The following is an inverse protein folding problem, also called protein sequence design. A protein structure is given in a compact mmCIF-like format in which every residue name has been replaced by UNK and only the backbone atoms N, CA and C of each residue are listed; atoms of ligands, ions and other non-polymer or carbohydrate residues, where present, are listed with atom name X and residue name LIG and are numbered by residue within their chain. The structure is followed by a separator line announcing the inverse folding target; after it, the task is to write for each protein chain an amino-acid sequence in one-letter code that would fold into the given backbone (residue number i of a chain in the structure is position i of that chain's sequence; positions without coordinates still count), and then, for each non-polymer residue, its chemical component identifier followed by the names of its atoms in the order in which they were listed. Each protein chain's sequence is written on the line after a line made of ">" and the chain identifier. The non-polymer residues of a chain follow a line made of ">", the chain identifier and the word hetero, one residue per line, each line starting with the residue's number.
data_IF_973640896705
#
_entry.id   IF_973640896705
#
_cell.length_a   1.000
_cell.length_b   1.000
_cell.length_c   1.000
_cell.angle_alpha   90.00
_cell.angle_beta   90.00
_cell.angle_gamma   90.00
#
_symmetry.space_group_name_H-M   'P 1'
#
loop_
_entity.id
_entity.type
_entity.pdbx_description
1 polymer ?
#
# COMPACT_ATOMS: atom_id res chain seq x y z
N UNK A 1 -17.58 32.32 -2.93
CA UNK A 1 -16.85 31.74 -4.71
C UNK A 1 -16.19 30.31 -4.30
N UNK A 2 -16.57 29.31 -4.71
CA UNK A 2 -15.74 28.36 -3.94
C UNK A 2 -14.54 28.76 -5.09
N UNK A 3 -13.36 28.55 -3.74
CA UNK A 3 -11.97 28.39 -4.33
C UNK A 3 -11.50 27.29 -5.71
N UNK A 4 -11.32 27.52 -6.82
CA UNK A 4 -10.81 27.06 -7.51
C UNK A 4 -9.61 26.85 -7.55
N UNK A 5 -9.16 25.28 -7.46
CA UNK A 5 -8.07 25.19 -7.31
C UNK A 5 -6.99 25.40 -8.59
N UNK A 6 -5.38 26.05 -8.61
CA UNK A 6 -4.74 25.84 -9.99
C UNK A 6 -4.64 24.71 -10.77
N UNK A 7 -4.76 24.55 -12.37
CA UNK A 7 -4.37 23.93 -13.13
C UNK A 7 -2.68 23.27 -12.65
N UNK A 8 -2.52 21.76 -12.82
CA UNK A 8 -1.12 21.08 -12.59
C UNK A 8 -0.68 21.63 -14.11
N UNK A 9 -0.07 22.38 -14.85
CA UNK A 9 0.96 22.26 -15.81
C UNK A 9 2.20 21.70 -15.98
N UNK A 10 2.32 20.89 -16.87
CA UNK A 10 3.36 20.18 -17.18
C UNK A 10 4.07 21.18 -18.38
N UNK A 11 5.55 21.24 -18.18
CA UNK A 11 6.30 22.03 -19.53
C UNK A 11 7.27 20.82 -19.88
N UNK A 12 7.54 20.61 -21.20
CA UNK A 12 8.77 20.60 -22.07
C UNK A 12 8.84 19.05 -20.60
N UNK A 13 8.34 17.90 -21.10
CA UNK A 13 8.57 16.92 -20.50
C UNK A 13 9.23 15.80 -21.75
N UNK A 14 10.78 15.30 -21.08
CA UNK A 14 11.48 14.33 -21.90
C UNK A 14 11.79 13.13 -21.03
N UNK A 15 11.68 12.83 -20.21
CA UNK A 15 11.93 11.90 -19.31
C UNK A 15 11.92 10.48 -20.68
N UNK A 16 12.79 9.53 -20.30
CA UNK A 16 12.80 8.32 -20.71
C UNK A 16 12.57 8.88 -22.47
N UNK A 17 11.02 8.15 -22.87
CA UNK A 17 10.64 8.05 -24.59
C UNK A 17 9.86 9.36 -24.64
N UNK A 18 9.50 10.04 -23.34
CA UNK A 18 8.77 11.53 -23.96
C UNK A 18 9.75 12.43 -24.58
N UNK A 19 8.78 13.27 -25.75
CA UNK A 19 9.57 13.93 -26.28
C UNK A 19 8.78 15.24 -26.26
N UNK A 20 9.28 16.03 -25.69
CA UNK A 20 8.99 17.52 -25.36
C UNK A 20 7.80 17.32 -25.04
N UNK A 21 7.25 17.17 -23.97
CA UNK A 21 5.01 16.41 -23.97
C UNK A 21 5.15 18.23 -23.02
N UNK A 22 4.05 18.90 -23.32
CA UNK A 22 3.60 19.75 -22.42
C UNK A 22 1.93 19.70 -22.71
N UNK A 23 1.54 19.40 -20.63
CA UNK A 23 -0.08 19.39 -20.90
C UNK A 23 -0.71 20.38 -19.42
N UNK A 24 -1.89 20.35 -19.41
CA UNK A 24 -2.42 21.17 -18.39
C UNK A 24 -3.39 19.84 -17.72
N UNK A 25 -3.62 20.23 -16.44
CA UNK A 25 -4.80 19.16 -15.95
C UNK A 25 -5.08 19.82 -14.77
N UNK A 26 -6.68 19.73 -15.07
CA UNK A 26 -7.40 20.27 -14.24
C UNK A 26 -7.90 19.44 -13.10
N UNK A 27 -7.85 20.16 -12.15
CA UNK A 27 -8.19 19.23 -10.59
C UNK A 27 -9.74 19.33 -10.10
N UNK A 28 -10.02 17.96 -10.09
CA UNK A 28 -11.68 17.65 -9.33
C UNK A 28 -12.13 16.98 -10.64
N UNK A 29 -11.35 16.51 -11.83
CA UNK A 29 -11.72 15.97 -13.44
C UNK A 29 -11.02 14.80 -13.27
N UNK A 30 -11.63 13.77 -13.70
CA UNK A 30 -11.00 12.49 -14.54
C UNK A 30 -10.23 12.59 -15.66
N UNK A 31 -8.89 12.51 -15.20
CA UNK A 31 -8.22 12.81 -16.60
C UNK A 31 -7.55 11.51 -17.56
N UNK A 32 -7.79 10.92 -18.78
CA UNK A 32 -7.55 9.60 -18.91
C UNK A 32 -6.61 9.67 -20.11
N UNK A 33 -5.46 9.38 -20.02
CA UNK A 33 -4.19 9.11 -20.49
C UNK A 33 -4.29 8.33 -21.54
N UNK A 34 -4.41 8.10 -23.08
CA UNK A 34 -4.74 6.87 -23.79
C UNK A 34 -3.65 6.98 -25.32
N UNK A 35 -3.10 6.25 -25.62
CA UNK A 35 -2.18 5.50 -26.51
C UNK A 35 -1.43 4.13 -26.87
N UNK A 36 -0.95 4.17 -27.54
CA UNK A 36 0.31 3.01 -28.09
C UNK A 36 1.00 2.47 -26.88
N UNK A 37 0.97 0.84 -27.20
CA UNK A 37 2.01 0.36 -26.01
C UNK A 37 3.41 0.51 -26.01
N UNK A 38 3.87 1.33 -25.40
CA UNK A 38 5.50 2.04 -25.18
C UNK A 38 5.27 3.76 -25.05
N UNK A 39 4.13 4.16 -25.32
CA UNK A 39 4.15 5.88 -25.81
C UNK A 39 4.75 6.47 -24.91
N UNK A 40 5.01 5.93 -23.84
CA UNK A 40 5.07 7.15 -22.58
C UNK A 40 4.12 7.32 -21.36
N UNK A 41 2.99 7.05 -21.63
CA UNK A 41 1.75 7.28 -20.57
C UNK A 41 2.12 6.65 -19.37
N UNK A 42 2.88 5.66 -19.07
CA UNK A 42 3.11 5.16 -17.72
C UNK A 42 4.38 6.33 -17.13
N UNK A 43 5.18 6.71 -17.90
CA UNK A 43 6.34 7.27 -17.62
C UNK A 43 5.57 8.88 -17.14
N UNK A 44 4.56 9.13 -17.83
CA UNK A 44 3.81 10.84 -17.92
C UNK A 44 3.25 10.17 -16.46
N UNK A 45 2.62 9.76 -16.01
CA UNK A 45 2.17 9.40 -14.78
C UNK A 45 2.42 8.89 -13.69
N UNK A 46 3.73 8.39 -13.73
CA UNK A 46 4.32 7.82 -12.73
C UNK A 46 6.01 8.21 -12.61
N UNK A 47 6.39 8.30 -13.22
CA UNK A 47 8.00 8.93 -13.29
C UNK A 47 8.18 10.38 -13.70
N UNK A 48 7.33 11.51 -13.81
CA UNK A 48 7.12 12.66 -14.61
C UNK A 48 6.30 12.90 -13.06
N UNK A 49 5.18 13.09 -13.41
CA UNK A 49 3.92 13.89 -12.45
C UNK A 49 4.46 13.36 -10.95
N UNK A 50 4.01 11.92 -10.85
CA UNK A 50 3.57 10.99 -9.29
C UNK A 50 5.08 11.63 -8.80
N UNK A 51 6.41 11.22 -9.52
CA UNK A 51 7.14 11.14 -8.99
C UNK A 51 7.61 12.44 -8.43
N UNK A 52 7.32 13.89 -9.23
CA UNK A 52 7.69 15.59 -8.69
C UNK A 52 6.66 15.72 -7.71
N UNK A 53 5.18 15.33 -7.59
CA UNK A 53 4.42 15.66 -6.66
C UNK A 53 4.80 14.50 -5.36
N UNK A 54 5.48 13.42 -5.07
CA UNK A 54 6.05 12.84 -4.22
C UNK A 54 7.44 13.72 -3.71
N UNK A 55 7.92 13.95 -4.61
CA UNK A 55 9.15 14.96 -4.22
C UNK A 55 8.63 15.93 -3.70
N UNK A 56 8.16 16.76 -3.95
CA UNK A 56 7.74 18.15 -3.28
C UNK A 56 7.16 17.82 -1.83
N UNK A 57 6.30 16.78 -1.86
CA UNK A 57 5.70 16.24 -0.38
C UNK A 57 6.61 16.01 0.34
N UNK A 58 7.70 15.39 -0.17
CA UNK A 58 8.78 14.66 1.00
C UNK A 58 9.64 15.93 1.49
N UNK A 59 9.95 16.82 0.64
CA UNK A 59 10.37 18.11 0.62
C UNK A 59 10.07 18.75 2.01
N UNK A 60 8.69 18.59 2.32
CA UNK A 60 7.89 19.49 3.60
C UNK A 60 8.54 18.80 4.73
N UNK A 61 9.00 17.77 4.61
CA UNK A 61 8.88 16.98 6.17
C UNK A 61 11.22 17.34 6.29
N UNK A 62 10.78 17.28 8.12
CA UNK A 62 12.21 17.87 8.42
C UNK A 62 13.12 16.29 7.77
N UNK A 63 14.71 17.24 7.51
CA UNK A 63 16.06 16.34 7.57
C UNK A 63 15.33 14.69 8.06
N UNK A 64 15.71 15.05 8.93
CA UNK A 64 15.42 13.45 9.70
C UNK A 64 14.48 12.54 9.34
N UNK A 65 13.40 12.93 8.92
CA UNK A 65 12.31 12.03 8.31
C UNK A 65 13.21 11.78 7.29
N UNK A 66 12.83 12.83 6.18
CA UNK A 66 13.83 12.72 4.96
C UNK A 66 14.46 11.30 4.77
N UNK A 67 15.01 10.85 5.76
CA UNK A 67 16.04 10.07 5.66
C UNK A 67 15.53 8.58 5.69
N UNK A 68 14.37 8.76 6.15
CA UNK A 68 13.72 7.33 6.32
C UNK A 68 12.63 7.01 5.17
N UNK A 69 11.97 7.98 4.48
CA UNK A 69 11.28 8.15 3.20
C UNK A 69 12.11 7.85 1.62
N UNK A 70 11.50 6.59 0.90
CA UNK A 70 12.13 6.65 -0.15
C UNK A 70 12.33 7.77 -1.05
N UNK A 71 12.86 8.02 -1.82
CA UNK A 71 13.01 9.51 -2.50
C UNK A 71 12.76 9.26 -4.31
N UNK A 72 11.98 9.49 -5.02
CA UNK A 72 12.05 9.52 -6.04
C UNK A 72 12.56 10.12 -7.28
N UNK A 73 13.89 9.97 -7.90
CA UNK A 73 14.65 10.79 -9.02
C UNK A 73 13.38 11.95 -9.45
N UNK A 74 14.76 12.91 -9.59
CA UNK A 74 13.85 14.43 -9.83
C UNK A 74 13.60 13.60 -11.81
N UNK A 75 12.50 14.00 -12.29
CA UNK A 75 11.95 13.74 -13.91
C UNK A 75 12.82 14.92 -14.76
N UNK A 76 12.97 14.42 -15.58
CA UNK A 76 13.81 15.16 -16.85
C UNK A 76 12.86 15.98 -17.52
N UNK A 77 11.92 17.24 -16.97
CA UNK A 77 11.46 18.49 -17.52
C UNK A 77 11.38 19.93 -17.32
N UNK A 78 11.28 20.57 -17.98
CA UNK A 78 11.43 22.11 -17.79
C UNK A 78 10.56 22.76 -16.90
N UNK A 79 9.85 22.16 -16.76
CA UNK A 79 8.74 23.04 -15.47
C UNK A 79 7.78 21.84 -15.31
N UNK A 80 7.15 22.23 -13.20
CA UNK A 80 6.07 21.68 -13.61
C UNK A 80 5.48 22.57 -12.53
N UNK A 81 4.34 23.08 -12.67
CA UNK A 81 3.41 24.13 -11.77
C UNK A 81 2.49 23.26 -11.16
N UNK A 82 1.93 23.89 -9.86
CA UNK A 82 0.96 23.45 -9.10
C UNK A 82 1.03 21.96 -9.00
N UNK A 83 1.89 20.85 -8.69
CA UNK A 83 2.22 19.66 -8.27
C UNK A 83 1.98 19.62 -7.12
N UNK A 84 0.99 18.58 -6.68
CA UNK A 84 0.28 18.43 -5.53
C UNK A 84 1.31 16.62 -4.86
N UNK A 85 0.93 16.54 -3.26
CA UNK A 85 1.15 14.99 -3.01
C UNK A 85 0.30 14.29 -3.81
N UNK A 86 0.99 13.02 -4.53
CA UNK A 86 -0.06 12.44 -5.12
C UNK A 86 -0.09 10.44 -4.57
N UNK A 87 -0.99 9.75 -4.84
CA UNK A 87 -0.56 8.58 -4.59
C UNK A 87 -0.71 7.85 -6.01
N UNK A 88 0.04 7.05 -6.12
CA UNK A 88 -0.19 5.78 -7.71
C UNK A 88 -0.28 4.61 -6.78
N UNK A 89 -1.56 4.09 -7.74
CA UNK A 89 -1.96 2.37 -7.97
C UNK A 89 -1.78 1.91 -8.92
N UNK A 90 -0.56 1.72 -8.86
CA UNK A 90 -0.07 0.28 -9.87
C UNK A 90 -0.47 -0.85 -10.01
N UNK A 91 -0.51 -1.76 -11.18
CA UNK A 91 -1.13 -3.33 -11.50
C UNK A 91 0.11 -3.75 -11.50
N UNK A 92 0.69 -3.75 -10.63
CA UNK A 92 2.25 -4.92 -10.34
C UNK A 92 1.92 -5.89 -8.89
N UNK A 93 1.87 -7.16 -9.51
CA UNK A 93 2.00 -8.32 -8.48
C UNK A 93 3.57 -7.80 -7.20
N UNK A 94 3.64 -6.76 -6.20
CA UNK A 94 4.28 -6.78 -5.79
C UNK A 94 4.82 -8.14 -4.74
N UNK A 95 4.87 -9.03 -5.14
CA UNK A 95 5.28 -10.17 -4.34
C UNK A 95 6.94 -9.92 -3.81
N UNK A 96 6.56 -9.27 -2.85
CA UNK A 96 8.03 -8.78 -1.95
C UNK A 96 8.74 -9.73 -1.34
N UNK A 97 8.17 -10.85 -1.27
CA UNK A 97 8.95 -12.23 -0.70
C UNK A 97 8.12 -13.58 -1.10
N UNK A 98 8.75 -14.74 -1.37
CA UNK A 98 8.42 -15.61 -1.64
C UNK A 98 7.18 -16.69 -0.73
N UNK A 99 7.26 -15.84 0.13
CA UNK A 99 6.62 -16.58 1.38
C UNK A 99 5.22 -15.88 1.35
N UNK A 100 4.85 -14.80 0.41
CA UNK A 100 3.39 -13.31 1.14
C UNK A 100 2.49 -14.12 -0.13
N UNK A 101 1.41 -14.53 0.57
CA UNK A 101 0.18 -15.16 -0.15
C UNK A 101 -1.22 -13.69 -0.11
N UNK A 102 -2.20 -14.09 -0.95
CA UNK A 102 -2.87 -13.36 -1.07
C UNK A 102 -3.35 -12.84 0.30
N UNK A 103 -3.71 -13.86 1.25
CA UNK A 103 -4.09 -13.39 2.25
C UNK A 103 -3.36 -12.81 3.27
N UNK A 104 -1.67 -12.88 3.51
CA UNK A 104 -1.14 -11.39 3.88
C UNK A 104 -0.58 -10.35 3.22
N UNK A 105 -0.71 -10.52 2.27
CA UNK A 105 -0.47 -9.56 1.20
C UNK A 105 -2.44 -8.51 1.35
N UNK A 106 -3.22 -8.74 1.77
CA UNK A 106 -4.67 -8.15 2.12
C UNK A 106 -4.86 -8.10 4.03
N UNK A 107 -4.00 -8.87 4.35
CA UNK A 107 -4.16 -8.95 6.01
C UNK A 107 -5.40 -9.76 6.50
N UNK A 108 -5.89 -10.40 5.33
CA UNK A 108 -7.22 -11.37 5.96
C UNK A 108 -6.54 -12.49 6.79
N UNK A 109 -5.48 -12.80 6.56
CA UNK A 109 -4.79 -13.68 7.67
C UNK A 109 -4.75 -13.45 9.09
N UNK A 110 -5.07 -12.07 9.80
CA UNK A 110 -5.24 -12.11 10.87
C UNK A 110 -6.61 -11.87 11.58
N UNK A 111 -7.43 -11.49 10.57
CA UNK A 111 -8.43 -11.36 10.92
C UNK A 111 -9.48 -12.89 11.10
N UNK A 112 -8.60 -14.02 9.78
CA UNK A 112 -9.02 -15.21 10.25
C UNK A 112 -8.81 -16.18 10.89
N UNK A 113 -7.55 -15.57 11.69
CA UNK A 113 -6.75 -16.26 12.98
C UNK A 113 -7.64 -16.00 14.12
N UNK A 114 -7.90 -14.63 14.30
CA UNK A 114 -9.21 -13.61 15.31
C UNK A 114 -10.56 -14.40 15.29
N UNK A 115 -10.98 -15.11 13.92
CA UNK A 115 -11.86 -15.08 13.98
C UNK A 115 -11.99 -17.10 14.32
N UNK A 116 -11.08 -17.66 13.71
CA UNK A 116 -10.93 -19.34 13.66
C UNK A 116 -10.86 -19.31 15.43
N UNK A 117 -9.67 -18.13 16.02
CA UNK A 117 -9.71 -19.04 17.93
C UNK A 117 -10.51 -18.53 18.64
N UNK A 118 -12.05 -18.00 17.82
CA UNK A 118 -13.47 -17.89 18.85
C UNK A 118 -14.18 -18.94 18.23
N UNK A 119 -14.63 -19.43 17.00
CA UNK A 119 -15.60 -19.92 16.36
C UNK A 119 -14.84 -21.85 16.51
N UNK A 120 -13.62 -21.82 16.31
CA UNK A 120 -12.91 -23.72 15.82
C UNK A 120 -12.85 -24.12 17.06
N UNK A 121 -13.43 -25.27 16.99
CA UNK A 121 -13.05 -27.05 18.21
C UNK A 121 -11.43 -26.98 17.41
N UNK A 122 -10.94 -27.47 18.57
CA UNK A 122 -9.49 -27.69 18.65
C UNK A 122 -9.52 -29.87 18.90
N UNK A 123 -8.74 -30.23 17.86
CA UNK A 123 -9.17 -31.96 18.14
C UNK A 123 -7.66 -32.32 18.04
N UNK A 124 -7.38 -33.29 18.94
CA UNK A 124 -6.31 -34.52 19.33
C UNK A 124 -6.56 -34.81 17.76
N UNK A 125 -5.22 -34.81 17.11
CA UNK A 125 -4.88 -35.59 15.79
C UNK A 125 -4.69 -37.09 15.77
N UNK A 126 -4.51 -37.73 16.73
CA UNK A 126 -4.39 -39.21 16.91
C UNK A 126 -5.11 -40.13 17.80
N UNK A 127 -6.10 -39.11 18.48
CA UNK A 127 -7.09 -39.75 19.39
C UNK A 127 -9.03 -39.41 18.50
N UNK A 128 -8.77 -38.06 17.84
CA UNK A 128 -9.94 -37.35 17.39
C UNK A 128 -10.76 -36.82 18.40
N UNK A 129 -10.18 -36.85 19.81
CA UNK A 129 -11.05 -36.54 21.27
C UNK A 129 -10.84 -34.63 20.68
N UNK A 130 -12.27 -34.04 21.23
CA UNK A 130 -12.06 -32.81 21.32
C UNK A 130 -11.54 -32.44 22.59
N UNK A 131 -10.31 -31.10 22.42
CA UNK A 131 -9.67 -30.44 22.99
C UNK A 131 -10.12 -29.34 24.00
N UNK A 132 -10.82 -29.57 25.24
CA UNK A 132 -11.22 -28.55 25.28
C UNK A 132 -10.31 -27.50 26.59
N UNK A 133 -10.20 -25.88 26.02
CA UNK A 133 -9.42 -25.18 26.83
C UNK A 133 -10.14 -25.00 27.98
N UNK A 134 -9.57 -25.54 29.18
CA UNK A 134 -9.49 -25.84 30.35
C UNK A 134 -8.60 -24.09 31.48
N UNK A 135 -9.98 -23.55 31.91
CA UNK A 135 -9.10 -22.51 32.65
C UNK A 135 -8.18 -23.29 33.90
N UNK A 136 -7.26 -22.45 34.26
CA UNK A 136 -6.31 -22.77 35.52
C UNK A 136 -7.00 -22.94 36.30
N UNK A 137 -8.25 -22.75 36.68
CA UNK A 137 -9.13 -23.38 38.09
C UNK A 137 -9.95 -24.46 37.85
N UNK A 138 -10.37 -24.45 36.77
CA UNK A 138 -11.33 -25.81 36.00
C UNK A 138 -9.58 -27.04 36.17
N UNK A 139 -8.73 -26.92 35.40
CA UNK A 139 -7.68 -27.93 35.97
C UNK A 139 -6.74 -27.74 36.95
N UNK A 140 -7.04 -26.68 38.36
CA UNK A 140 -6.73 -27.17 39.28
C UNK A 140 -7.77 -28.06 40.00
N UNK A 141 -8.89 -27.90 39.87
CA UNK A 141 -10.25 -28.55 40.17
C UNK A 141 -10.30 -30.02 40.02
N UNK A 142 -9.59 -30.67 38.46
CA UNK A 142 -9.83 -31.64 38.63
C UNK A 142 -8.66 -32.66 38.59
N UNK A 143 -6.92 -31.80 39.32
CA UNK A 143 -5.80 -31.78 39.24
C UNK A 143 -6.52 -32.79 41.63
N UNK A 144 -6.95 -31.94 41.95
CA UNK A 144 -8.10 -31.86 42.98
C UNK A 144 -8.68 -33.44 43.66
N UNK A 145 -9.61 -33.72 42.31
CA UNK A 145 -10.29 -34.73 42.49
C UNK A 145 -9.77 -35.92 42.10
N UNK A 146 -8.99 -35.79 41.37
CA UNK A 146 -7.94 -36.93 41.04
C UNK A 146 -7.05 -37.83 42.26
N UNK A 147 -6.45 -36.52 42.93
CA UNK A 147 -5.77 -36.94 44.45
C UNK A 147 -6.44 -37.13 45.58
N UNK A 148 -8.02 -36.57 45.23
CA UNK A 148 -8.34 -36.96 46.68
C UNK A 148 -9.40 -38.31 46.93
N UNK A 149 -8.85 -39.85 46.07
CA UNK A 149 -9.30 -40.55 46.15
C UNK A 149 -8.40 -41.43 47.07
#
# INVERSE_FOLDING_TARGET
>A
MPFKSPDIIVNGATHNNLKDISLQISPGEITVITGLSGSGKSTLLFDVLHAEGQRRYVETFSPYVRQFLDTLPRPEVKSIENARPSIAVEQKNSVRNSRSTVGTMTELCDYFKVWFSDVSSLFDPQTGDEIISETAESQAKTILEKHSS
#
